data_IF_613955659616
#
_entry.id   IF_613955659616
#
_cell.length_a   1.000
_cell.length_b   1.000
_cell.length_c   1.000
_cell.angle_alpha   90.00
_cell.angle_beta   90.00
_cell.angle_gamma   90.00
#
_symmetry.space_group_name_H-M   'P 1'
#
loop_
_entity.id
_entity.type
_entity.pdbx_description
1 polymer ?
#
# COMPACT_ATOMS: atom_id res chain seq x y z
N UNK A 1 0.88 17.76 -23.79
CA UNK A 1 -0.84 17.61 -23.62
C UNK A 1 -0.78 15.88 -22.73
N UNK A 2 0.27 15.16 -22.85
CA UNK A 2 0.46 14.07 -22.60
C UNK A 2 0.66 13.49 -21.28
N UNK A 3 1.42 14.52 -20.49
CA UNK A 3 1.65 14.48 -18.72
C UNK A 3 0.38 14.95 -18.00
N UNK A 4 -0.98 15.46 -18.38
CA UNK A 4 -2.20 15.30 -17.18
C UNK A 4 -3.04 14.24 -18.35
N UNK A 5 -3.13 13.19 -19.11
CA UNK A 5 -3.55 11.87 -19.30
C UNK A 5 -3.11 10.68 -18.81
N UNK A 6 -2.35 10.96 -18.35
CA UNK A 6 -0.87 9.79 -17.50
C UNK A 6 -1.07 9.86 -16.40
N UNK A 7 -0.99 11.05 -15.53
CA UNK A 7 -1.33 11.38 -14.11
C UNK A 7 -2.59 10.91 -13.70
N UNK A 8 -3.94 11.32 -14.94
CA UNK A 8 -5.03 10.96 -14.64
C UNK A 8 -5.89 9.46 -14.71
N UNK A 9 -4.86 8.33 -15.75
CA UNK A 9 -5.30 7.32 -15.78
C UNK A 9 -3.80 6.56 -14.28
N UNK A 10 -3.18 6.86 -13.83
CA UNK A 10 -2.30 6.53 -12.78
C UNK A 10 -3.40 6.55 -11.35
N UNK A 11 -3.88 7.81 -11.30
CA UNK A 11 -4.81 8.01 -10.10
C UNK A 11 -6.61 7.79 -10.16
N UNK A 12 -7.01 7.10 -11.43
CA UNK A 12 -7.86 6.40 -12.07
C UNK A 12 -7.69 4.39 -11.60
N UNK A 13 -6.47 3.83 -11.72
CA UNK A 13 -6.00 2.67 -11.31
C UNK A 13 -5.60 2.60 -10.02
N UNK A 14 -5.01 4.02 -9.06
CA UNK A 14 -4.88 3.81 -7.87
C UNK A 14 -6.43 3.52 -7.20
N UNK A 15 -7.41 3.84 -7.58
CA UNK A 15 -8.76 3.99 -7.19
C UNK A 15 -9.13 2.12 -6.98
N UNK A 16 -8.76 1.80 -7.83
CA UNK A 16 -9.48 0.27 -7.78
C UNK A 16 -8.45 -0.84 -7.26
N UNK A 17 -7.41 -0.23 -6.55
CA UNK A 17 -6.93 -0.94 -5.18
C UNK A 17 -8.42 -1.26 -3.75
N UNK A 18 -7.89 -2.25 -3.59
CA UNK A 18 -9.10 -2.14 -2.12
C UNK A 18 -8.05 -1.03 -0.93
N UNK A 19 -9.28 -0.51 0.07
CA UNK A 19 -8.28 -0.11 1.01
C UNK A 19 -8.33 -1.27 2.22
N UNK A 20 -7.37 -1.38 2.95
CA UNK A 20 -6.77 -1.53 4.02
C UNK A 20 -7.28 -1.21 5.20
N UNK A 21 -8.14 -1.98 6.16
CA UNK A 21 -7.70 -1.70 7.58
C UNK A 21 -7.16 -2.67 8.27
N UNK A 22 -6.63 -3.78 7.82
CA UNK A 22 -6.06 -4.43 8.84
C UNK A 22 -6.56 -5.13 10.16
N UNK A 23 -7.88 -4.91 9.85
CA UNK A 23 -8.51 -5.84 10.71
C UNK A 23 -8.52 -7.13 10.46
N UNK A 24 -8.74 -8.23 11.88
CA UNK A 24 -8.64 -10.02 11.55
C UNK A 24 -10.00 -10.65 10.16
N UNK A 25 -10.47 -10.12 9.63
CA UNK A 25 -11.66 -10.14 8.59
C UNK A 25 -11.79 -10.20 7.21
N UNK A 26 -10.31 -9.60 7.25
CA UNK A 26 -9.86 -8.26 5.94
C UNK A 26 -9.47 -9.59 4.96
N UNK A 27 -9.27 -8.91 3.60
CA UNK A 27 -8.20 -9.28 2.21
C UNK A 27 -6.88 -10.23 2.94
N UNK A 28 -6.49 -10.83 2.50
CA UNK A 28 -4.67 -11.12 2.97
C UNK A 28 -3.92 -10.45 2.35
N UNK A 29 -3.09 -9.92 3.58
CA UNK A 29 -2.25 -9.10 3.24
C UNK A 29 -1.63 -9.19 1.85
N UNK A 30 -0.68 -10.63 1.55
CA UNK A 30 -0.14 -10.68 0.81
C UNK A 30 -0.91 -10.47 -0.33
N UNK A 31 -2.08 -10.90 -0.53
CA UNK A 31 -2.75 -10.42 -1.84
C UNK A 31 -2.80 -9.22 -1.98
N UNK A 32 -3.07 -8.10 -0.76
CA UNK A 32 -3.28 -6.97 -1.28
C UNK A 32 -1.73 -6.38 -1.67
N UNK A 33 -0.45 -6.86 -0.96
CA UNK A 33 0.41 -6.11 -1.59
C UNK A 33 0.78 -6.58 -2.79
N UNK A 34 0.53 -7.68 -3.37
CA UNK A 34 0.49 -8.37 -4.53
C UNK A 34 0.00 -7.37 -5.95
N UNK A 35 -1.17 -7.16 -5.48
CA UNK A 35 -2.01 -5.95 -6.15
C UNK A 35 -1.40 -4.72 -6.69
N UNK A 36 -1.01 -4.27 -5.11
CA UNK A 36 -0.28 -3.06 -4.79
C UNK A 36 0.90 -3.02 -5.77
N UNK A 37 2.02 -3.99 -5.75
CA UNK A 37 3.03 -4.15 -6.18
C UNK A 37 2.89 -3.93 -7.32
N UNK A 38 2.35 -4.44 -8.18
CA UNK A 38 2.10 -4.68 -9.32
C UNK A 38 1.64 -3.19 -10.05
N UNK A 39 0.52 -2.36 -9.29
CA UNK A 39 0.42 -1.57 -10.01
C UNK A 39 1.78 -0.30 -9.48
N UNK A 40 2.60 -0.19 -8.95
CA UNK A 40 3.48 0.27 -8.47
C UNK A 40 5.08 0.26 -9.56
N UNK A 41 4.65 -1.22 -10.04
CA UNK A 41 5.69 -1.26 -10.98
C UNK A 41 5.34 -1.06 -12.60
N UNK A 42 3.97 -1.17 -12.77
CA UNK A 42 3.17 -0.39 -14.10
C UNK A 42 3.45 1.22 -13.96
N UNK A 43 3.15 1.75 -12.85
CA UNK A 43 3.43 3.68 -12.88
C UNK A 43 5.14 3.42 -12.96
N UNK A 44 5.94 2.69 -12.64
CA UNK A 44 7.03 2.86 -12.24
C UNK A 44 7.38 3.59 -10.95
N UNK A 45 6.72 3.94 -10.12
CA UNK A 45 6.70 5.15 -9.00
C UNK A 45 8.50 4.46 -8.25
N UNK A 46 8.64 5.24 -7.55
CA UNK A 46 9.74 5.05 -6.47
C UNK A 46 9.39 5.43 -5.25
N UNK A 47 9.97 4.55 -4.89
CA UNK A 47 10.45 4.21 -3.25
C UNK A 47 9.11 5.09 -2.21
N UNK A 48 9.48 6.50 -2.35
CA UNK A 48 9.29 7.81 -1.68
C UNK A 48 8.05 7.79 -1.89
N UNK A 49 7.72 7.64 -2.90
CA UNK A 49 5.96 7.83 -3.38
C UNK A 49 4.96 6.33 -3.29
N UNK A 50 5.90 5.39 -3.33
CA UNK A 50 5.16 4.24 -2.73
C UNK A 50 4.66 4.48 -1.63
N UNK A 51 5.68 4.88 -0.54
CA UNK A 51 5.40 4.69 0.89
C UNK A 51 4.12 5.55 1.14
N UNK A 52 4.29 6.09 0.74
CA UNK A 52 2.93 8.42 0.46
C UNK A 52 1.62 7.39 -0.59
N UNK A 53 1.84 6.56 -1.41
CA UNK A 53 0.53 6.44 -1.73
C UNK A 53 -0.15 5.15 -1.46
N UNK A 54 0.80 4.59 -0.51
CA UNK A 54 0.28 3.34 0.49
C UNK A 54 -0.40 3.68 1.31
N UNK A 55 0.17 4.56 2.33
CA UNK A 55 -0.44 5.51 3.25
C UNK A 55 -1.87 6.17 2.77
N UNK A 56 -2.32 6.07 1.70
CA UNK A 56 -3.16 6.50 1.09
C UNK A 56 -4.86 5.80 0.85
N UNK A 57 -3.92 4.48 0.73
CA UNK A 57 -4.39 3.33 1.32
C UNK A 57 -5.20 2.58 2.46
N UNK A 58 -4.14 2.76 2.83
CA UNK A 58 -4.43 2.07 4.56
C UNK A 58 -5.64 3.05 5.05
N UNK A 59 -6.61 2.46 6.19
CA UNK A 59 -7.62 2.65 6.88
C UNK A 59 -7.42 2.30 7.97
N UNK A 60 -8.17 2.67 9.60
CA UNK A 60 -8.42 1.94 10.29
C UNK A 60 -7.37 1.62 11.07
N UNK A 61 -7.00 0.47 11.79
CA UNK A 61 -5.89 0.45 12.21
C UNK A 61 -4.25 0.08 11.85
N UNK A 62 -4.35 -0.18 10.45
CA UNK A 62 -3.86 -0.17 9.56
C UNK A 62 -3.08 0.86 9.50
N UNK A 63 -3.98 2.20 9.11
CA UNK A 63 -3.49 3.24 8.84
C UNK A 63 -2.87 3.98 10.09
N UNK A 64 -3.07 3.76 11.10
CA UNK A 64 -2.81 4.70 12.53
C UNK A 64 -1.45 3.47 12.46
N UNK A 65 -1.27 2.42 12.48
CA UNK A 65 0.06 1.84 12.52
C UNK A 65 1.05 2.10 11.97
N UNK A 66 0.76 2.50 10.58
CA UNK A 66 1.84 3.13 9.36
C UNK A 66 2.22 4.39 9.61
N UNK A 67 0.99 4.99 9.80
CA UNK A 67 1.54 6.69 10.39
C UNK A 67 2.97 7.13 11.44
N UNK A 68 2.48 5.53 12.65
CA UNK A 68 3.05 6.09 13.65
C UNK A 68 4.80 5.33 12.91
N UNK A 69 5.06 4.37 12.15
CA UNK A 69 6.13 3.91 12.05
C UNK A 69 6.50 4.50 10.44
N UNK A 70 5.97 5.67 9.81
CA UNK A 70 6.04 5.98 8.76
C UNK A 70 7.63 6.62 8.60
N UNK A 71 8.40 7.47 9.87
CA UNK A 71 9.41 8.17 9.93
C UNK A 71 10.62 6.64 9.62
N UNK A 72 10.66 5.17 10.41
CA UNK A 72 11.47 4.17 9.83
C UNK A 72 11.65 3.20 8.65
N UNK A 73 10.71 4.02 7.72
CA UNK A 73 10.95 3.07 6.46
C UNK A 73 11.70 3.63 5.10
N UNK A 74 12.75 3.70 5.12
CA UNK A 74 13.87 3.89 4.73
C UNK A 74 13.61 3.68 2.95
N UNK A 75 12.84 2.68 2.95
CA UNK A 75 12.74 2.23 1.45
C UNK A 75 11.42 1.41 1.50
N UNK A 76 11.12 1.15 0.04
CA UNK A 76 9.44 0.69 0.16
C UNK A 76 9.87 -0.82 0.03
N UNK A 77 10.96 -1.78 -0.33
CA UNK A 77 10.89 -2.93 0.73
C UNK A 77 10.91 -3.17 2.18
N UNK A 78 11.43 -2.23 2.82
CA UNK A 78 11.53 -2.24 4.22
C UNK A 78 9.86 -1.15 4.98
N UNK A 79 9.15 -1.22 4.21
CA UNK A 79 7.92 -0.66 4.32
C UNK A 79 6.85 -1.88 4.06
N UNK A 80 6.72 -2.44 3.02
CA UNK A 80 6.22 -3.67 2.50
C UNK A 80 6.63 -4.90 4.15
N UNK A 81 8.00 -5.27 3.80
CA UNK A 81 8.12 -6.26 4.76
C UNK A 81 7.47 -5.72 6.40
N UNK A 82 7.58 -4.52 6.91
CA UNK A 82 7.02 -4.39 8.27
C UNK A 82 5.19 -4.17 8.11
N UNK A 83 4.82 -3.93 6.48
CA UNK A 83 3.27 -3.87 6.45
C UNK A 83 2.72 -5.33 6.67
N UNK A 84 3.84 -6.49 5.85
CA UNK A 84 3.37 -7.64 5.78
C UNK A 84 3.43 -8.74 7.18
N UNK A 85 4.81 -8.54 8.14
CA UNK A 85 4.93 -8.65 9.16
C UNK A 85 3.70 -8.32 10.18
N UNK A 86 3.63 -7.21 10.08
CA UNK A 86 2.19 -6.64 10.84
C UNK A 86 1.05 -7.75 11.19
N UNK A 87 0.62 -7.49 9.78
CA UNK A 87 -0.76 -8.29 10.03
C UNK A 87 -0.74 -9.53 9.17
N UNK A 88 0.15 -10.54 8.66
CA UNK A 88 -0.05 -11.71 8.20
C UNK A 88 -0.60 -12.37 9.74
N UNK A 89 -0.10 -12.18 11.15
CA UNK A 89 -0.55 -12.90 12.04
C UNK A 89 -2.02 -12.84 12.52
N UNK A 90 -3.13 -12.65 11.82
CA UNK A 90 -4.50 -12.22 12.18
C UNK A 90 -5.53 -13.75 11.16
N UNK A 91 -4.51 -14.17 10.48
CA UNK A 91 -5.15 -15.55 10.12
C UNK A 91 -5.29 -16.54 10.42
N UNK A 92 -5.01 -16.89 11.92
CA UNK A 92 -4.95 -18.66 12.18
C UNK A 92 -5.62 -17.93 13.58
N UNK A 93 -6.46 -18.91 13.71
CA UNK A 93 -7.71 -19.26 14.96
C UNK A 93 -8.66 -18.00 15.18
#
# INVERSE_FOLDING_TARGET
METQQLHSSQKEAMKKIAEFSGEANEFDIDEWLFDLNNLFSLMKLKDETRILETMGKLTGPALRWYQENLRSFINWSDAEKALRDRFKEFTSD
#
